data_IF_929406899183
#
_entry.id   IF_929406899183
#
_cell.length_a   1.000
_cell.length_b   1.000
_cell.length_c   1.000
_cell.angle_alpha   90.00
_cell.angle_beta   90.00
_cell.angle_gamma   90.00
#
_symmetry.space_group_name_H-M   'P 1'
#
loop_
_entity.id
_entity.type
_entity.pdbx_description
1 polymer ?
#
# COMPACT_ATOMS: atom_id res chain seq x y z
N UNK A 1 16.10 9.07 -3.67
CA UNK A 1 15.33 7.57 -4.20
C UNK A 1 13.79 7.91 -3.31
N UNK A 2 12.93 8.71 -4.50
CA UNK A 2 11.87 9.37 -3.17
C UNK A 2 10.85 8.10 -2.77
N UNK A 3 9.96 8.28 -1.44
CA UNK A 3 9.19 6.94 -0.80
C UNK A 3 8.08 8.12 -0.71
N UNK A 4 6.52 7.59 -1.96
CA UNK A 4 4.87 7.61 -1.58
C UNK A 4 4.22 6.72 -1.53
N UNK A 5 3.23 7.41 -0.85
CA UNK A 5 1.73 6.59 -0.98
C UNK A 5 1.54 5.27 0.13
N UNK A 6 0.56 5.33 1.12
CA UNK A 6 -0.93 5.99 0.68
C UNK A 6 -1.63 6.60 2.65
N UNK A 7 -1.97 7.72 2.45
CA UNK A 7 -2.91 8.13 3.34
C UNK A 7 -2.36 8.57 5.12
N UNK A 8 -1.65 9.93 5.43
CA UNK A 8 -1.95 9.88 6.77
C UNK A 8 -1.71 11.48 6.87
N UNK A 9 -2.52 11.64 7.64
CA UNK A 9 -2.93 13.01 7.92
C UNK A 9 -1.46 13.11 9.05
N UNK A 10 -0.35 14.07 8.44
CA UNK A 10 0.93 14.32 9.46
C UNK A 10 0.67 14.67 10.93
N UNK A 11 0.17 13.67 11.17
CA UNK A 11 0.56 14.27 12.89
C UNK A 11 1.87 14.30 13.47
N UNK A 12 2.09 15.18 14.27
CA UNK A 12 3.80 15.32 14.46
C UNK A 12 3.73 13.74 15.18
N UNK A 13 5.66 13.03 15.38
CA UNK A 13 5.44 12.35 16.37
C UNK A 13 5.44 12.62 18.02
N UNK A 14 4.43 13.36 17.93
CA UNK A 14 4.47 13.66 19.65
C UNK A 14 3.53 12.50 20.09
N UNK A 15 4.64 12.14 21.78
CA UNK A 15 3.85 10.77 22.36
C UNK A 15 2.54 10.83 22.48
N UNK A 16 1.35 10.14 22.01
CA UNK A 16 0.38 9.99 22.59
C UNK A 16 0.12 8.59 23.40
N UNK A 17 -0.15 8.78 24.36
CA UNK A 17 -0.80 7.81 25.25
C UNK A 17 -1.80 7.07 25.03
N UNK A 18 -1.48 5.76 24.41
CA UNK A 18 -2.40 4.42 24.94
C UNK A 18 -3.83 4.70 24.62
N UNK A 19 -4.65 4.51 23.42
CA UNK A 19 -6.29 3.68 23.68
C UNK A 19 -6.37 3.62 22.28
N UNK A 20 -5.70 2.31 21.71
CA UNK A 20 -6.09 1.41 19.92
C UNK A 20 -5.45 0.09 20.22
N UNK A 21 -6.19 -0.61 20.41
CA UNK A 21 -6.06 -2.35 19.91
C UNK A 21 -4.64 -2.50 20.00
N UNK A 22 -4.21 -3.47 21.16
CA UNK A 22 -3.05 -4.26 20.66
C UNK A 22 -3.90 -5.72 20.13
N UNK A 23 -4.39 -5.54 18.83
CA UNK A 23 -5.03 -6.63 18.05
C UNK A 23 -3.28 -6.93 16.75
N UNK A 24 -3.44 -8.32 17.19
CA UNK A 24 -2.44 -8.69 16.55
C UNK A 24 -3.46 -9.93 15.27
N UNK A 25 -2.76 -9.56 14.11
CA UNK A 25 -3.89 -10.12 12.52
C UNK A 25 -2.23 -11.14 12.02
N UNK A 26 -3.21 -12.26 11.93
CA UNK A 26 -2.65 -13.52 11.40
C UNK A 26 -1.48 -13.52 12.48
N UNK A 27 -1.52 -13.52 13.94
CA UNK A 27 -0.43 -13.88 14.79
C UNK A 27 0.85 -13.30 14.94
N UNK A 28 0.94 -11.82 14.10
CA UNK A 28 2.52 -11.34 13.11
C UNK A 28 2.30 -9.63 13.19
N UNK A 29 1.28 -9.16 12.89
CA UNK A 29 1.23 -8.18 12.58
C UNK A 29 0.76 -7.00 13.51
N UNK A 30 1.04 -6.45 14.68
CA UNK A 30 0.69 -5.57 15.67
C UNK A 30 -0.14 -4.45 14.87
N UNK A 31 -1.36 -4.14 15.46
CA UNK A 31 -2.03 -2.46 14.28
C UNK A 31 -1.63 -1.92 15.41
N UNK A 32 -0.50 -0.36 14.41
CA UNK A 32 -0.16 0.46 15.48
C UNK A 32 -1.49 1.96 15.28
N UNK A 33 -1.70 1.74 13.86
CA UNK A 33 -2.86 3.38 13.65
C UNK A 33 -3.64 2.82 12.26
N UNK A 34 -4.48 3.61 12.56
CA UNK A 34 -5.57 3.75 10.86
C UNK A 34 -4.72 4.73 10.09
N UNK A 35 -4.43 4.47 9.13
CA UNK A 35 -3.76 5.14 8.08
C UNK A 35 -5.08 5.81 7.20
N UNK A 36 -6.05 5.31 6.72
CA UNK A 36 -7.40 5.63 6.23
C UNK A 36 -8.18 4.80 5.85
N UNK A 37 -9.39 5.16 5.02
CA UNK A 37 -9.99 4.41 4.63
C UNK A 37 -10.29 4.61 2.96
N UNK A 38 -10.09 3.91 2.13
CA UNK A 38 -10.35 3.83 0.56
C UNK A 38 -11.89 3.06 0.38
N UNK A 39 -12.03 3.03 -0.96
CA UNK A 39 -13.19 2.43 -1.53
C UNK A 39 -13.49 1.60 -1.50
N UNK A 40 -12.10 0.42 -1.30
CA UNK A 40 -11.77 -1.11 -0.77
C UNK A 40 -12.17 -1.81 0.43
N UNK A 41 -11.63 -0.47 0.89
CA UNK A 41 -11.13 -1.04 2.36
C UNK A 41 -10.42 -0.15 3.56
N UNK A 42 -10.39 -0.88 4.83
CA UNK A 42 -9.19 0.14 5.45
C UNK A 42 -7.81 0.00 5.83
N UNK A 43 -7.13 1.01 6.02
CA UNK A 43 -5.40 0.96 5.54
C UNK A 43 -4.86 0.97 7.25
N UNK A 44 -3.93 0.33 7.58
CA UNK A 44 -3.46 0.27 8.56
C UNK A 44 -1.81 0.29 8.39
N UNK A 45 -1.36 1.19 9.32
CA UNK A 45 0.27 1.02 10.12
C UNK A 45 0.58 -0.27 10.60
N UNK A 46 1.17 -1.35 10.77
CA UNK A 46 1.19 -2.20 11.37
C UNK A 46 2.64 -2.59 11.60
N UNK A 47 3.37 -3.32 13.13
CA UNK A 47 4.11 -3.73 13.22
C UNK A 47 4.47 -5.52 12.89
N UNK A 48 5.36 -5.65 11.88
CA UNK A 48 5.84 -7.28 11.98
C UNK A 48 6.71 -7.79 13.03
N UNK A 49 6.08 -8.02 13.63
CA UNK A 49 6.80 -8.95 14.52
C UNK A 49 8.41 -10.11 14.24
N UNK A 50 8.39 -10.39 13.21
CA UNK A 50 8.95 -11.18 12.73
C UNK A 50 10.09 -10.77 11.30
N UNK A 51 9.69 -9.30 11.17
CA UNK A 51 10.97 -8.61 10.22
C UNK A 51 12.17 -8.29 10.93
N UNK A 52 13.02 -8.49 10.17
CA UNK A 52 14.53 -7.95 10.52
C UNK A 52 14.83 -6.54 11.08
N UNK A 53 15.74 -6.39 11.26
CA UNK A 53 16.30 -5.01 11.62
C UNK A 53 15.81 -4.01 10.71
N UNK A 54 14.95 -2.50 10.66
CA UNK A 54 14.89 -1.33 9.92
C UNK A 54 13.45 -1.93 8.83
N UNK A 55 13.19 -2.93 9.04
CA UNK A 55 11.92 -3.00 8.38
C UNK A 55 10.42 -3.22 8.52
N UNK A 56 10.59 -3.11 10.30
CA UNK A 56 9.55 -3.27 11.27
C UNK A 56 7.83 -3.05 10.44
N UNK A 57 8.07 -1.84 10.14
CA UNK A 57 6.95 -0.77 9.92
C UNK A 57 6.63 -1.67 8.33
N UNK A 58 5.09 -1.59 8.28
CA UNK A 58 4.86 -2.45 6.87
C UNK A 58 3.18 -1.72 7.14
N UNK A 59 2.18 -1.55 5.94
CA UNK A 59 0.59 -1.29 6.04
C UNK A 59 -0.04 -2.34 5.32
N UNK A 60 -0.91 -2.73 6.06
CA UNK A 60 -1.95 -3.80 5.82
C UNK A 60 -3.17 -2.74 5.28
N UNK A 61 -3.48 -3.48 4.01
CA UNK A 61 -4.87 -3.24 3.30
C UNK A 61 -6.06 -4.24 3.70
N UNK A 62 -6.98 -4.00 4.74
CA UNK A 62 -8.22 -4.83 4.92
C UNK A 62 -9.30 -4.68 3.93
N UNK A 63 -9.61 -5.78 2.77
CA UNK A 63 -10.60 -5.61 2.26
C UNK A 63 -11.62 -6.49 2.83
N UNK A 64 -12.78 -5.88 2.69
CA UNK A 64 -13.97 -7.18 3.45
C UNK A 64 -14.42 -8.00 1.95
N UNK A 65 -14.13 -9.14 2.29
CA UNK A 65 -14.94 -10.22 1.63
C UNK A 65 -16.36 -10.60 1.94
N UNK A 66 -17.03 -9.92 3.14
CA UNK A 66 -18.62 -10.11 3.55
C UNK A 66 -19.45 -10.40 2.19
N UNK A 67 -19.40 -10.16 1.61
CA UNK A 67 -20.29 -10.16 -0.18
C UNK A 67 -19.42 -11.13 -1.21
N UNK A 68 -18.47 -11.64 -0.63
CA UNK A 68 -17.09 -12.05 -2.22
C UNK A 68 -17.65 -13.60 -2.27
N UNK A 69 -18.11 -14.01 -3.41
CA UNK A 69 -18.50 -15.52 -4.25
C UNK A 69 -17.01 -16.16 -4.08
N UNK A 70 -17.27 -17.46 -3.66
CA UNK A 70 -16.20 -18.32 -3.47
C UNK A 70 -15.09 -18.36 -4.68
N UNK A 71 -15.81 -18.22 -5.32
CA UNK A 71 -14.77 -18.28 -7.26
C UNK A 71 -13.87 -16.71 -6.98
N UNK A 72 -14.57 -15.16 -6.36
CA UNK A 72 -13.72 -13.90 -6.21
C UNK A 72 -12.77 -14.34 -5.52
N UNK A 73 -12.76 -15.20 -4.43
CA UNK A 73 -11.45 -15.14 -3.21
C UNK A 73 -10.30 -15.81 -4.11
N UNK A 74 -11.10 -17.04 -4.80
CA UNK A 74 -9.98 -17.82 -5.68
C UNK A 74 -8.83 -16.52 -6.61
N UNK A 75 -9.78 -15.77 -6.92
CA UNK A 75 -9.42 -14.70 -8.30
C UNK A 75 -8.89 -13.55 -7.45
N UNK A 76 -9.15 -13.34 -6.16
CA UNK A 76 -7.90 -12.25 -5.35
C UNK A 76 -6.83 -12.82 -4.91
N UNK A 77 -6.59 -14.28 -4.51
CA UNK A 77 -5.56 -14.80 -4.07
C UNK A 77 -4.22 -15.34 -5.92
N UNK A 78 -4.99 -15.65 -6.41
CA UNK A 78 -4.16 -15.67 -8.08
C UNK A 78 -3.43 -14.17 -8.42
N UNK A 79 -4.24 -13.13 -8.05
CA UNK A 79 -3.89 -11.53 -8.55
C UNK A 79 -2.87 -11.00 -7.53
N UNK A 80 -3.22 -11.57 -6.18
CA UNK A 80 -1.91 -11.28 -5.17
C UNK A 80 -0.72 -11.91 -5.39
N UNK A 81 -0.98 -13.61 -5.81
CA UNK A 81 0.06 -14.29 -5.88
C UNK A 81 1.08 -13.17 -7.26
N UNK A 82 0.73 -12.84 -8.28
CA UNK A 82 1.01 -12.28 -9.49
C UNK A 82 1.69 -11.07 -8.90
N UNK A 83 1.09 -9.94 -8.06
CA UNK A 83 1.18 -8.50 -7.29
C UNK A 83 2.70 -9.25 -6.62
N UNK A 84 2.90 -10.30 -5.86
CA UNK A 84 3.92 -10.74 -5.02
C UNK A 84 5.21 -10.92 -6.30
N UNK A 85 4.83 -11.43 -7.42
CA UNK A 85 6.24 -11.27 -8.47
C UNK A 85 6.45 -9.98 -8.82
N UNK A 86 5.86 -8.82 -8.82
CA UNK A 86 6.49 -7.09 -8.58
C UNK A 86 7.89 -7.10 -7.81
N UNK A 87 8.71 -6.58 -8.54
CA UNK A 87 10.66 -6.27 -8.22
C UNK A 87 10.48 -5.04 -8.73
N UNK A 88 10.61 -3.79 -8.11
CA UNK A 88 10.78 -2.63 -9.72
C UNK A 88 11.08 -1.61 -8.61
N UNK A 89 12.06 -0.75 -7.95
CA UNK A 89 12.58 0.55 -7.92
C UNK A 89 10.61 1.47 -7.73
N UNK A 90 9.93 1.27 -8.48
CA UNK A 90 8.97 1.98 -8.95
C UNK A 90 7.49 1.58 -8.38
N UNK A 91 7.75 0.12 -8.14
CA UNK A 91 6.84 -0.46 -7.26
C UNK A 91 7.10 -0.49 -5.99
N UNK A 92 5.60 -0.54 -4.87
CA UNK A 92 5.51 -0.62 -3.70
C UNK A 92 5.55 -2.31 -3.35
N UNK A 93 6.73 -2.49 -3.05
CA UNK A 93 6.84 -4.20 -2.41
C UNK A 93 6.11 -4.63 -1.78
N UNK A 94 5.45 -5.48 -1.95
CA UNK A 94 4.66 -6.65 -1.69
C UNK A 94 5.32 -7.56 -0.86
N UNK A 95 4.90 -7.95 0.78
CA UNK A 95 5.59 -8.66 1.33
C UNK A 95 4.43 -10.36 1.53
N UNK A 96 3.17 -9.96 1.61
CA UNK A 96 2.14 -11.15 2.00
C UNK A 96 0.42 -11.09 1.71
N UNK A 97 0.01 -12.01 1.17
CA UNK A 97 -1.28 -11.90 1.37
C UNK A 97 -1.80 -13.04 2.24
N UNK A 98 -3.47 -12.76 2.78
CA UNK A 98 -3.98 -13.98 3.33
C UNK A 98 -5.40 -13.71 4.09
N UNK A 99 -6.40 -14.45 3.91
CA UNK A 99 -7.35 -14.29 4.98
C UNK A 99 -7.85 -14.43 6.27
N UNK A 100 -8.31 -13.17 6.89
CA UNK A 100 -8.40 -13.02 8.09
C UNK A 100 -9.99 -12.41 8.85
N UNK A 101 -10.85 -13.02 9.51
CA UNK A 101 -12.03 -13.00 9.97
C UNK A 101 -13.03 -12.22 8.32
N UNK A 102 -13.25 -12.52 7.84
CA UNK A 102 -14.02 -12.37 6.52
C UNK A 102 -13.59 -11.49 5.93
N UNK A 103 -11.92 -10.85 5.64
CA UNK A 103 -11.62 -9.75 4.94
C UNK A 103 -9.88 -10.22 4.81
N UNK A 104 -9.71 -9.86 3.16
CA UNK A 104 -8.58 -9.98 2.68
C UNK A 104 -7.50 -8.77 2.92
N UNK A 105 -6.79 -9.51 3.40
CA UNK A 105 -5.70 -8.76 4.09
C UNK A 105 -4.18 -8.51 3.18
N UNK A 106 -4.19 -7.17 2.59
CA UNK A 106 -2.46 -7.17 1.87
C UNK A 106 -1.50 -6.65 2.38
N UNK A 107 -0.28 -7.44 2.68
CA UNK A 107 0.91 -6.59 3.43
C UNK A 107 1.81 -6.01 2.26
N UNK A 108 2.37 -4.41 2.64
CA UNK A 108 3.16 -3.60 2.00
C UNK A 108 4.04 -3.10 2.28
N UNK A 109 4.88 -2.68 1.93
CA UNK A 109 6.11 -1.86 2.21
C UNK A 109 5.57 -0.52 2.95
N UNK A 110 6.17 0.32 4.13
CA UNK A 110 5.56 1.78 4.83
C UNK A 110 6.54 2.81 3.57
N UNK A 111 5.94 3.31 3.06
CA UNK A 111 6.53 4.41 2.49
C UNK A 111 6.44 5.81 3.81
N UNK A 112 7.26 6.39 4.11
CA UNK A 112 7.25 7.09 5.28
C UNK A 112 7.57 8.65 4.76
N UNK A 113 7.54 8.90 3.67
CA UNK A 113 7.42 10.10 2.96
C UNK A 113 5.84 10.67 2.49
N UNK A 114 5.20 10.24 2.73
CA UNK A 114 3.52 10.27 2.77
C UNK A 114 3.42 10.30 0.94
N UNK A 115 2.12 10.94 0.54
CA UNK A 115 1.81 10.12 -0.63
C UNK A 115 2.05 11.63 -1.85
N UNK A 116 1.72 11.33 -2.73
CA UNK A 116 2.01 12.24 -4.11
C UNK A 116 0.86 13.99 -3.62
N UNK A 117 -0.17 13.14 -3.60
CA UNK A 117 -1.24 13.86 -3.07
C UNK A 117 -0.89 14.73 -1.86
N UNK A 118 -0.65 14.29 -0.84
CA UNK A 118 -0.08 14.66 0.39
C UNK A 118 1.44 16.06 -0.35
N UNK A 119 1.73 15.37 -0.69
CA UNK A 119 3.19 16.30 -1.54
C UNK A 119 2.64 17.57 -2.20
N UNK A 120 1.74 17.40 -2.91
CA UNK A 120 0.83 18.27 -3.74
C UNK A 120 0.35 19.42 -2.64
N UNK A 121 -0.45 18.77 -2.04
CA UNK A 121 -1.04 19.30 -0.68
C UNK A 121 -0.04 20.39 0.36
N UNK A 122 1.28 19.95 1.04
CA UNK A 122 2.10 20.11 1.41
C UNK A 122 3.04 21.05 0.48
N UNK A 123 3.10 20.85 -0.44
CA UNK A 123 3.67 22.37 -1.93
C UNK A 123 2.38 23.38 -1.62
N UNK A 124 1.03 23.42 -1.72
CA UNK A 124 0.38 24.53 -1.88
C UNK A 124 0.38 24.93 -0.67
N UNK A 125 0.39 24.09 0.62
CA UNK A 125 -0.12 25.42 1.89
C UNK A 125 1.13 25.79 2.20
N UNK A 126 2.18 25.39 1.63
CA UNK A 126 3.59 26.19 1.64
C UNK A 126 3.50 27.08 0.85
N UNK A 127 3.01 27.38 -0.02
CA UNK A 127 3.01 28.39 -1.35
C UNK A 127 4.47 28.29 -2.08
N UNK A 128 4.76 26.96 -2.38
CA UNK A 128 6.01 26.19 -3.06
C UNK A 128 5.20 26.31 -4.48
N UNK A 129 6.37 25.75 -5.26
CA UNK A 129 5.96 25.71 -6.74
C UNK A 129 6.95 23.74 -6.94
N UNK A 130 6.10 22.83 -7.48
CA UNK A 130 7.30 21.96 -7.69
C UNK A 130 8.47 22.79 -9.26
N UNK A 131 9.13 21.98 -8.84
CA UNK A 131 10.47 22.80 -10.44
C UNK A 131 10.01 21.48 -11.52
N UNK A 132 10.17 21.79 -12.34
CA UNK A 132 10.33 21.21 -13.71
C UNK A 132 10.86 19.95 -13.79
N UNK A 133 12.32 19.58 -13.37
CA UNK A 133 13.01 18.80 -13.40
C UNK A 133 12.70 17.65 -12.08
N UNK A 134 12.16 18.22 -11.23
CA UNK A 134 10.79 17.45 -10.02
C UNK A 134 10.18 16.73 -10.69
N UNK A 135 9.06 17.59 -11.60
CA UNK A 135 8.17 16.72 -11.96
C UNK A 135 7.84 15.94 -13.10
N UNK A 136 9.46 15.87 -14.29
CA UNK A 136 9.99 14.91 -14.69
C UNK A 136 10.76 13.63 -14.07
N UNK A 137 11.23 14.03 -13.07
CA UNK A 137 11.84 13.06 -12.35
C UNK A 137 10.72 11.66 -11.92
N UNK A 138 9.39 12.66 -11.69
CA UNK A 138 8.60 11.64 -10.77
C UNK A 138 7.87 11.00 -12.03
N UNK A 139 7.51 11.87 -13.21
CA UNK A 139 6.82 10.99 -14.57
C UNK A 139 7.72 10.17 -15.02
N UNK A 140 8.99 10.17 -15.03
CA UNK A 140 10.18 8.73 -15.40
C UNK A 140 9.83 7.71 -15.23
N UNK A 141 9.77 7.53 -13.40
CA UNK A 141 9.70 6.91 -12.13
C UNK A 141 8.68 6.09 -11.90
N UNK A 142 7.42 6.78 -12.52
CA UNK A 142 5.88 6.07 -13.10
C UNK A 142 6.12 5.77 -14.47
N UNK A 143 6.29 6.12 -15.27
CA UNK A 143 6.61 5.40 -16.68
C UNK A 143 6.95 3.85 -16.72
N UNK A 144 8.52 3.88 -15.51
CA UNK A 144 9.17 2.85 -15.36
C UNK A 144 8.23 1.87 -14.79
N UNK A 145 7.74 2.04 -13.82
CA UNK A 145 6.69 0.96 -12.97
C UNK A 145 5.59 0.48 -13.59
N UNK A 146 5.00 1.37 -14.70
CA UNK A 146 3.97 0.87 -15.69
C UNK A 146 4.93 -0.04 -16.50
N UNK A 147 5.96 0.41 -17.16
CA UNK A 147 6.12 0.17 -18.16
C UNK A 147 6.75 -1.33 -17.35
N UNK A 148 7.39 -1.42 -16.71
CA UNK A 148 7.71 -2.87 -15.68
C UNK A 148 5.93 -4.02 -16.09
N UNK A 149 4.86 -3.01 -15.35
CA UNK A 149 3.89 -3.74 -15.48
C UNK A 149 3.71 -4.84 -16.30
N UNK A 150 3.19 -3.40 -17.60
CA UNK A 150 2.97 -3.88 -18.82
C UNK A 150 4.25 -5.12 -19.36
N UNK A 151 5.30 -5.25 -19.56
CA UNK A 151 5.86 -6.34 -19.71
C UNK A 151 6.17 -7.46 -19.09
N UNK A 152 5.06 -7.63 -18.01
CA UNK A 152 4.50 -8.77 -16.49
C UNK A 152 3.19 -9.26 -17.28
N UNK A 153 2.18 -8.27 -17.47
CA UNK A 153 0.91 -8.46 -17.06
C UNK A 153 0.53 -8.77 -18.51
N UNK A 154 0.97 -9.24 -19.02
CA UNK A 154 0.58 -10.36 -20.86
C UNK A 154 0.17 -11.83 -20.09
N UNK A 155 -0.44 -12.01 -18.72
CA UNK A 155 -1.17 -13.12 -18.36
C UNK A 155 -2.46 -13.09 -17.53
N UNK A 156 -2.63 -11.68 -17.64
CA UNK A 156 -4.01 -11.60 -16.41
C UNK A 156 -5.51 -11.79 -17.62
N UNK A 157 -5.33 -12.83 -17.92
CA UNK A 157 -6.77 -12.50 -18.76
C UNK A 157 -7.69 -13.26 -17.22
N UNK A 158 -8.54 -12.67 -17.05
CA UNK A 158 -9.42 -13.23 -15.53
C UNK A 158 -9.88 -11.76 -14.90
N UNK A 159 -11.45 -11.81 -14.79
CA UNK A 159 -11.96 -10.36 -14.26
C UNK A 159 -11.77 -10.12 -12.70
N UNK A 160 -10.81 -10.83 -12.42
CA UNK A 160 -10.43 -10.16 -10.39
C UNK A 160 -10.74 -8.92 -10.77
N UNK A 161 -10.86 -8.25 -9.40
CA UNK A 161 -11.05 -6.38 -9.12
C UNK A 161 -10.07 -6.05 -7.97
N UNK A 162 -9.41 -6.88 -7.92
CA UNK A 162 -8.06 -6.57 -6.85
C UNK A 162 -6.90 -5.40 -7.25
N UNK A 163 -6.64 -5.85 -8.27
CA UNK A 163 -5.62 -4.58 -8.99
C UNK A 163 -6.28 -3.49 -8.60
N UNK A 164 -7.80 -3.70 -9.00
CA UNK A 164 -8.72 -2.42 -9.27
C UNK A 164 -8.90 -1.63 -8.02
N UNK A 165 -8.59 -2.80 -6.80
CA UNK A 165 -9.14 -2.32 -5.62
C UNK A 165 -7.65 -1.83 -4.23
N UNK A 166 -6.62 -1.86 -5.74
CA UNK A 166 -4.97 -1.57 -5.23
C UNK A 166 -4.31 -0.35 -6.18
N UNK A 167 -4.98 0.10 -6.74
CA UNK A 167 -4.24 1.17 -7.58
C UNK A 167 -3.16 1.75 -7.28
N UNK A 168 -2.64 1.88 -5.82
CA UNK A 168 -1.48 2.78 -4.73
C UNK A 168 -0.39 1.49 -5.35
N UNK A 169 -0.55 1.04 -5.89
CA UNK A 169 1.02 -0.39 -6.18
C UNK A 169 2.20 0.54 -6.69
N UNK A 170 2.10 1.51 -7.16
CA UNK A 170 3.56 2.71 -7.48
C UNK A 170 3.65 3.62 -6.56
N UNK A 171 4.82 2.89 -6.50
CA UNK A 171 5.89 3.88 -5.48
C UNK A 171 6.16 5.21 -6.17
N UNK A 172 5.39 6.18 -5.56
CA UNK A 172 5.36 7.40 -6.43
C UNK A 172 6.59 8.12 -5.52
#
# INVERSE_FOLDING_TARGET
MLKFQETVKHVPVARFNSACSDAVIARRYTIQRKLGNGSFGSVYLVNDRKAKQGEKLKVLKEISVGNLKPNETVEANLEAQLLSKLDHPAIVKFYASFVERDSFCIITEYCEGGDLDFKIQEYRDSGKMFTQSQVIDWFIQLLLGVNYMHERQSFIQGGCSLLRACPDLLRL
#
